data_IF_791426891358
#
_entry.id   IF_791426891358
#
_cell.length_a   1.000
_cell.length_b   1.000
_cell.length_c   1.000
_cell.angle_alpha   90.00
_cell.angle_beta   90.00
_cell.angle_gamma   90.00
#
_symmetry.space_group_name_H-M   'P 1'
#
loop_
_entity.id
_entity.type
_entity.pdbx_description
1 polymer ?
#
# COMPACT_ATOMS: atom_id res chain seq x y z
N UNK A 1 -34.50 -6.26 45.20
CA UNK A 1 -33.92 -6.13 43.20
C UNK A 1 -34.08 -5.30 42.72
N UNK A 2 -33.12 -4.48 42.55
CA UNK A 2 -32.94 -3.48 41.76
C UNK A 2 -31.83 -4.24 40.35
N UNK A 3 -32.96 -4.12 39.06
CA UNK A 3 -32.59 -4.66 37.87
C UNK A 3 -31.80 -3.58 37.14
N UNK A 4 -30.79 -3.43 37.03
CA UNK A 4 -29.62 -2.57 36.31
C UNK A 4 -30.34 -2.96 35.05
N UNK A 5 -30.05 -1.97 34.54
CA UNK A 5 -30.82 -2.30 32.83
C UNK A 5 -29.51 -1.71 32.06
N UNK A 6 -28.83 -2.68 30.98
CA UNK A 6 -27.85 -2.43 30.01
C UNK A 6 -27.98 -0.94 29.36
N UNK A 7 -26.73 -0.27 30.06
CA UNK A 7 -26.90 0.37 29.28
C UNK A 7 -26.83 0.15 27.43
N UNK A 8 -27.64 0.70 27.17
CA UNK A 8 -27.46 0.57 25.44
C UNK A 8 -25.89 1.79 24.81
N UNK A 9 -24.82 0.72 24.46
CA UNK A 9 -23.86 1.25 23.51
C UNK A 9 -24.73 2.14 22.70
N UNK A 10 -24.17 3.58 22.49
CA UNK A 10 -24.55 4.08 21.89
C UNK A 10 -23.77 3.83 20.24
N UNK A 11 -24.64 3.61 19.24
CA UNK A 11 -24.35 3.20 17.41
C UNK A 11 -23.45 4.21 17.43
N UNK A 12 -21.97 4.50 16.83
CA UNK A 12 -21.66 5.57 16.06
C UNK A 12 -22.34 6.41 15.05
N UNK A 13 -22.99 7.57 15.57
CA UNK A 13 -23.25 8.30 14.22
C UNK A 13 -22.53 8.85 12.82
N UNK A 14 -23.54 9.29 11.95
CA UNK A 14 -22.99 9.78 10.94
C UNK A 14 -21.70 10.68 10.82
N UNK A 15 -21.35 11.65 11.99
CA UNK A 15 -20.38 12.49 12.23
C UNK A 15 -18.61 12.20 13.20
N UNK A 16 -18.52 10.51 12.90
CA UNK A 16 -16.98 10.18 14.01
C UNK A 16 -15.94 10.39 13.04
N UNK A 17 -15.77 11.52 13.12
CA UNK A 17 -14.36 11.74 12.24
C UNK A 17 -13.41 12.72 13.14
N UNK A 18 -12.35 13.07 13.10
CA UNK A 18 -11.26 13.99 13.02
C UNK A 18 -10.99 14.67 12.11
N UNK A 19 -10.04 16.02 12.57
CA UNK A 19 -9.58 17.00 11.72
C UNK A 19 -7.46 16.11 11.48
N UNK A 20 -7.81 15.77 10.03
CA UNK A 20 -6.62 16.30 9.55
C UNK A 20 -6.00 17.27 10.01
N UNK A 21 -6.27 18.06 9.74
CA UNK A 21 -6.46 19.66 8.87
C UNK A 21 -7.12 20.36 8.03
N UNK A 22 -7.16 21.87 8.48
CA UNK A 22 -8.63 22.86 8.24
C UNK A 22 -9.47 22.34 7.86
N UNK A 23 -9.45 21.66 6.40
CA UNK A 23 -10.89 20.87 5.41
C UNK A 23 -10.45 19.66 5.29
N UNK A 24 -9.72 18.54 5.42
CA UNK A 24 -9.10 17.46 5.48
C UNK A 24 -9.55 16.73 6.64
N UNK A 25 -10.14 15.59 6.89
CA UNK A 25 -10.70 14.84 7.78
C UNK A 25 -10.81 13.29 7.50
N UNK A 26 -10.56 12.59 8.46
CA UNK A 26 -11.02 11.20 8.55
C UNK A 26 -11.83 10.90 9.09
N UNK A 27 -12.89 10.10 8.65
CA UNK A 27 -14.19 10.05 8.72
C UNK A 27 -14.06 8.62 9.09
N UNK A 28 -14.04 7.64 10.73
CA UNK A 28 -14.54 6.69 11.15
C UNK A 28 -16.28 5.73 10.27
N UNK A 29 -15.53 5.20 9.42
CA UNK A 29 -16.66 4.54 8.83
C UNK A 29 -17.50 3.34 9.90
N UNK A 30 -18.53 3.14 9.88
CA UNK A 30 -19.37 2.17 10.33
C UNK A 30 -19.40 1.15 9.34
N UNK A 31 -19.44 -0.14 9.84
CA UNK A 31 -19.83 -1.14 8.95
C UNK A 31 -20.38 -1.52 7.65
N UNK A 32 -21.58 -1.07 7.88
CA UNK A 32 -22.55 -0.86 6.88
C UNK A 32 -21.98 0.29 5.74
N UNK A 33 -21.73 1.37 5.94
CA UNK A 33 -21.10 2.64 5.40
C UNK A 33 -19.70 1.96 4.38
N UNK A 34 -19.06 1.20 5.13
CA UNK A 34 -17.45 0.79 4.60
C UNK A 34 -17.97 -0.21 3.15
N UNK A 35 -19.15 -0.91 3.56
CA UNK A 35 -19.16 -2.34 2.97
C UNK A 35 -19.55 -1.79 1.38
N UNK A 36 -20.04 -0.78 0.88
CA UNK A 36 -20.68 -0.39 -0.41
C UNK A 36 -19.05 0.36 -1.17
N UNK A 37 -18.00 0.70 -0.11
CA UNK A 37 -17.02 0.83 -0.87
C UNK A 37 -15.86 -0.30 -0.85
N UNK A 38 -15.65 -1.53 -0.19
CA UNK A 38 -14.96 -2.16 -0.14
C UNK A 38 -15.83 -3.70 -1.18
N UNK A 39 -16.65 -3.43 -1.68
CA UNK A 39 -17.81 -4.20 -2.49
C UNK A 39 -17.48 -3.56 -4.03
N UNK A 40 -17.14 -2.40 -4.21
CA UNK A 40 -16.66 -2.30 -5.52
C UNK A 40 -15.33 -2.12 -6.29
N UNK A 41 -15.59 -2.41 -7.41
CA UNK A 41 -14.68 -2.63 -8.76
C UNK A 41 -13.67 -1.04 -8.36
N UNK A 42 -12.78 -1.06 -8.24
CA UNK A 42 -11.37 -0.49 -8.43
C UNK A 42 -10.35 -1.18 -9.11
N UNK A 43 -9.23 0.09 -9.26
CA UNK A 43 -7.46 -0.36 -9.79
C UNK A 43 -7.15 -1.39 -9.16
N UNK A 44 -7.58 -2.02 -7.54
CA UNK A 44 -6.86 -3.15 -7.15
C UNK A 44 -7.60 -4.21 -7.35
N UNK A 45 -9.07 -3.99 -7.63
CA UNK A 45 -9.81 -5.83 -7.94
C UNK A 45 -9.19 -5.77 -8.66
N UNK A 46 -9.74 -4.67 -9.96
CA UNK A 46 -9.13 -5.15 -11.24
C UNK A 46 -7.73 -5.64 -11.59
N UNK A 47 -7.06 -4.97 -11.14
CA UNK A 47 -5.48 -6.01 -11.20
C UNK A 47 -5.47 -7.52 -10.96
N UNK A 48 -6.11 -7.30 -9.69
CA UNK A 48 -6.32 -9.06 -9.08
C UNK A 48 -6.22 -10.01 -9.92
N UNK A 49 -5.41 -11.25 -9.77
CA UNK A 49 -5.42 -12.22 -11.27
C UNK A 49 -6.72 -13.61 -9.87
N UNK A 50 -6.56 -14.40 -10.52
CA UNK A 50 -7.72 -15.60 -10.06
C UNK A 50 -7.11 -16.29 -8.45
N UNK A 51 -5.53 -16.54 -9.36
CA UNK A 51 -4.74 -16.75 -8.39
C UNK A 51 -4.39 -15.74 -6.83
N UNK A 52 -4.28 -14.79 -6.92
CA UNK A 52 -4.29 -13.63 -5.86
C UNK A 52 -5.37 -13.72 -5.74
N UNK A 53 -6.77 -13.70 -5.94
CA UNK A 53 -7.96 -13.87 -4.90
C UNK A 53 -8.40 -15.18 -4.66
N UNK A 54 -7.73 -16.49 -5.33
CA UNK A 54 -7.95 -17.64 -4.66
C UNK A 54 -7.27 -17.70 -3.37
N UNK A 55 -5.87 -17.30 -3.36
CA UNK A 55 -5.44 -17.72 -2.30
C UNK A 55 -5.55 -16.44 -0.90
N UNK A 56 -6.21 -15.51 -1.17
CA UNK A 56 -6.55 -14.43 -0.02
C UNK A 56 -8.23 -14.75 0.53
N UNK A 57 -8.87 -15.78 -0.11
CA UNK A 57 -9.99 -16.54 0.05
C UNK A 57 -9.12 -18.12 0.32
N UNK A 58 -7.98 -18.15 0.89
CA UNK A 58 -7.81 -19.67 0.80
C UNK A 58 -8.63 -20.72 0.16
N UNK A 59 -9.01 -20.56 -0.70
CA UNK A 59 -9.84 -21.42 -1.74
C UNK A 59 -9.23 -21.87 -2.69
N UNK A 60 -9.44 -23.49 -2.91
CA UNK A 60 -8.97 -24.67 -3.35
C UNK A 60 -9.78 -24.61 -5.15
N UNK A 61 -9.91 -23.61 -5.44
CA UNK A 61 -10.71 -23.41 -6.79
C UNK A 61 -10.71 -22.02 -7.22
N UNK A 62 -10.57 -21.54 -8.90
CA UNK A 62 -10.39 -20.74 -8.88
C UNK A 62 -11.66 -19.21 -8.32
N UNK A 63 -11.70 -18.20 -8.23
CA UNK A 63 -12.49 -17.29 -7.65
C UNK A 63 -12.36 -16.08 -8.09
N UNK A 64 -13.94 -15.96 -8.76
CA UNK A 64 -14.34 -15.14 -9.87
C UNK A 64 -14.52 -13.43 -9.15
N UNK A 65 -14.32 -12.14 -10.09
CA UNK A 65 -14.60 -11.08 -9.19
C UNK A 65 -15.60 -11.27 -7.88
N UNK A 66 -17.02 -11.42 -8.60
CA UNK A 66 -18.24 -11.15 -7.60
C UNK A 66 -18.18 -11.94 -6.61
N UNK A 67 -17.95 -13.33 -6.68
CA UNK A 67 -17.16 -13.47 -5.19
C UNK A 67 -16.03 -13.31 -4.26
N UNK A 68 -15.53 -12.92 -4.75
CA UNK A 68 -14.32 -12.33 -4.31
C UNK A 68 -14.91 -10.52 -3.22
N UNK A 69 -15.79 -9.93 -4.59
CA UNK A 69 -16.08 -8.53 -3.65
C UNK A 69 -16.89 -9.17 -2.30
N UNK A 70 -18.42 -10.14 -2.67
CA UNK A 70 -19.08 -10.38 -1.93
C UNK A 70 -18.51 -10.81 -0.71
N UNK A 71 -16.92 -11.61 -0.61
CA UNK A 71 -16.32 -12.13 0.64
C UNK A 71 -15.59 -10.48 1.36
N UNK A 72 -15.38 -9.65 0.48
CA UNK A 72 -14.20 -8.64 0.98
C UNK A 72 -15.40 -7.59 1.75
N UNK A 73 -16.64 -7.51 0.91
CA UNK A 73 -17.76 -6.39 1.70
C UNK A 73 -18.56 -7.14 3.23
N UNK A 74 -18.49 -9.01 3.18
CA UNK A 74 -18.52 -9.04 4.70
C UNK A 74 -17.26 -8.86 5.55
N UNK A 75 -16.26 -8.42 5.81
CA UNK A 75 -15.39 -8.35 6.36
C UNK A 75 -15.15 -6.95 7.13
N UNK A 76 -16.37 -6.05 6.87
CA UNK A 76 -16.04 -4.25 7.44
C UNK A 76 -16.73 -5.11 9.06
N UNK A 77 -16.19 -3.90 9.84
CA UNK A 77 -16.33 -4.01 11.38
C UNK A 77 -16.93 -2.53 11.48
N UNK A 78 -17.78 -2.67 12.74
CA UNK A 78 -18.19 -1.07 13.69
C UNK A 78 -16.90 -0.83 14.31
N UNK A 79 -16.55 0.44 14.40
CA UNK A 79 -15.70 0.68 15.75
C UNK A 79 -15.85 0.96 16.82
N UNK A 80 -15.11 0.34 17.62
CA UNK A 80 -15.91 0.85 18.94
C UNK A 80 -14.98 1.93 19.60
N UNK A 81 -15.54 2.53 20.80
CA UNK A 81 -15.30 3.80 21.01
C UNK A 81 -13.89 3.93 21.47
N UNK A 82 -13.23 2.93 22.23
CA UNK A 82 -11.92 2.82 22.55
C UNK A 82 -11.06 2.72 21.76
N UNK A 83 -11.13 2.48 20.55
CA UNK A 83 -10.71 2.19 18.91
C UNK A 83 -10.43 3.67 18.52
N UNK A 84 -11.71 4.18 18.04
CA UNK A 84 -11.79 5.31 17.94
C UNK A 84 -10.96 6.30 18.76
N UNK A 85 -10.73 6.09 19.87
CA UNK A 85 -10.06 6.98 20.99
C UNK A 85 -8.96 6.84 20.68
N UNK A 86 -8.25 5.64 20.71
CA UNK A 86 -6.78 5.51 20.37
C UNK A 86 -6.11 5.79 19.08
N UNK A 87 -6.90 5.79 17.87
CA UNK A 87 -6.93 6.64 16.42
C UNK A 87 -6.93 8.09 16.43
N UNK A 88 -7.54 8.39 17.31
CA UNK A 88 -7.64 10.14 17.76
C UNK A 88 -6.68 10.86 18.45
N UNK A 89 -6.14 10.37 19.04
CA UNK A 89 -5.07 9.98 20.04
C UNK A 89 -4.41 10.35 19.12
N UNK A 90 -3.48 9.30 18.42
CA UNK A 90 -1.84 8.99 17.62
C UNK A 90 -2.42 10.61 16.67
N UNK A 91 -3.70 10.74 15.93
CA UNK A 91 -4.20 11.55 14.89
C UNK A 91 -3.89 13.19 15.36
N UNK A 92 -4.05 13.40 16.48
CA UNK A 92 -4.30 14.85 17.18
C UNK A 92 -2.76 14.82 17.76
N UNK A 93 -1.57 13.79 18.07
CA UNK A 93 -0.19 13.78 18.35
C UNK A 93 0.59 13.95 17.17
N UNK A 94 0.37 13.47 15.68
CA UNK A 94 0.67 13.91 14.59
C UNK A 94 0.26 14.77 14.07
N UNK A 95 -0.59 15.29 14.21
CA UNK A 95 -1.26 16.50 13.37
C UNK A 95 0.04 17.67 13.15
N UNK A 96 0.42 18.19 14.29
CA UNK A 96 1.08 19.42 14.42
C UNK A 96 2.40 19.05 13.16
N UNK A 97 2.89 18.04 13.47
CA UNK A 97 3.99 17.58 12.32
C UNK A 97 3.66 17.51 10.93
N UNK A 98 2.14 17.24 10.50
CA UNK A 98 1.65 16.97 9.31
C UNK A 98 1.29 18.40 8.45
N UNK A 99 0.98 19.01 9.59
CA UNK A 99 0.92 20.66 9.30
C UNK A 99 1.08 21.25 7.99
N UNK A 100 2.79 21.10 8.09
CA UNK A 100 3.07 21.56 6.81
C UNK A 100 2.88 20.90 5.32
N UNK A 101 2.06 20.15 5.28
CA UNK A 101 1.80 19.16 4.07
C UNK A 101 0.14 19.64 3.95
N UNK A 102 -0.43 20.34 4.65
CA UNK A 102 -1.38 20.46 4.99
C UNK A 102 -2.86 20.51 3.13
N UNK A 103 -2.18 21.39 2.39
CA UNK A 103 -2.23 21.48 0.94
C UNK A 103 -2.39 20.37 -0.17
N UNK A 104 -1.85 19.58 0.48
CA UNK A 104 -1.60 18.11 0.11
C UNK A 104 -3.01 16.59 0.28
N UNK A 105 -3.75 16.89 1.43
CA UNK A 105 -4.56 16.28 1.45
C UNK A 105 -5.53 16.38 1.09
N UNK A 106 -6.57 15.19 0.36
CA UNK A 106 -7.94 15.54 0.20
C UNK A 106 -8.82 15.71 1.23
N UNK A 107 -9.68 16.26 0.96
CA UNK A 107 -10.79 16.61 2.20
C UNK A 107 -11.21 15.39 2.86
N UNK A 108 -11.66 14.45 2.29
CA UNK A 108 -12.17 13.74 3.08
C UNK A 108 -11.25 12.35 2.82
N UNK A 109 -10.77 11.52 4.12
CA UNK A 109 -10.27 10.31 4.55
C UNK A 109 -11.20 9.13 4.93
N UNK A 110 -11.61 8.04 4.40
CA UNK A 110 -12.50 7.07 5.22
C UNK A 110 -11.57 6.13 5.61
N UNK A 111 -12.16 5.90 6.81
CA UNK A 111 -11.22 4.40 7.50
C UNK A 111 -12.12 3.65 8.45
N UNK A 112 -11.55 2.77 7.36
CA UNK A 112 -12.65 1.68 7.43
C UNK A 112 -12.00 0.68 8.67
N UNK A 113 -12.79 -0.03 9.17
CA UNK A 113 -12.06 -1.35 10.18
C UNK A 113 -12.58 -2.60 9.75
N UNK A 114 -11.37 -3.66 9.31
CA UNK A 114 -12.31 -4.91 9.05
C UNK A 114 -11.76 -5.80 9.98
N UNK A 115 -11.92 -6.82 9.54
CA UNK A 115 -11.56 -8.50 10.27
C UNK A 115 -10.48 -9.11 9.95
N UNK A 116 -9.87 -8.77 8.68
CA UNK A 116 -8.08 -8.92 8.37
C UNK A 116 -8.20 -10.02 7.60
N UNK A 117 -9.21 -10.46 7.11
CA UNK A 117 -9.25 -11.90 6.43
C UNK A 117 -9.09 -11.87 5.37
N UNK A 118 -9.77 -10.40 4.63
CA UNK A 118 -9.51 -9.88 2.89
C UNK A 118 -8.12 -9.82 3.00
N UNK A 119 -7.35 -9.10 3.58
CA UNK A 119 -5.81 -8.44 3.12
C UNK A 119 -4.54 -9.40 4.34
N UNK A 120 -5.26 -10.59 4.72
CA UNK A 120 -4.57 -11.69 5.66
C UNK A 120 -3.39 -10.08 6.80
N UNK A 121 -4.46 -9.84 7.21
CA UNK A 121 -3.86 -8.82 7.77
C UNK A 121 -3.18 -7.65 8.22
N UNK A 122 -2.73 -7.47 6.64
CA UNK A 122 -2.23 -6.28 6.17
C UNK A 122 -3.09 -4.73 6.20
N UNK A 123 -2.83 -3.48 6.93
CA UNK A 123 -3.15 -2.57 6.61
C UNK A 123 -2.53 -2.12 5.09
N UNK A 124 -3.92 -1.41 4.49
CA UNK A 124 -3.76 -0.94 3.07
C UNK A 124 -4.80 0.12 2.99
N UNK A 125 -4.77 1.02 1.38
CA UNK A 125 -5.38 1.64 1.13
C UNK A 125 -6.17 0.88 0.00
N UNK A 126 -7.64 1.47 -0.26
CA UNK A 126 -8.54 1.43 -1.86
C UNK A 126 -8.96 2.71 -1.80
N UNK A 127 -8.16 3.40 -2.75
CA UNK A 127 -8.50 4.69 -3.56
C UNK A 127 -7.51 5.72 -2.29
N UNK A 128 -9.22 6.43 -1.61
CA UNK A 128 -8.67 7.32 -0.72
C UNK A 128 -9.26 7.23 0.65
N UNK A 129 -9.31 5.36 0.67
CA UNK A 129 -9.49 5.12 2.20
C UNK A 129 -8.52 4.43 2.82
N UNK A 130 -8.34 4.53 4.00
CA UNK A 130 -7.52 3.64 4.56
C UNK A 130 -8.22 2.47 5.56
N UNK A 131 -7.30 1.11 5.02
CA UNK A 131 -7.97 0.23 5.55
C UNK A 131 -7.65 -0.76 6.79
N UNK A 132 -8.20 -0.61 8.00
CA UNK A 132 -7.15 -1.28 8.92
C UNK A 132 -8.10 -2.43 9.30
N UNK A 133 -7.23 -3.88 9.31
CA UNK A 133 -7.79 -5.00 10.21
C UNK A 133 -7.66 -4.72 11.73
N UNK A 134 -8.67 -5.39 12.00
CA UNK A 134 -8.84 -5.19 14.27
C UNK A 134 -7.38 -5.16 14.48
N UNK A 135 -6.55 -6.43 14.26
CA UNK A 135 -5.24 -6.85 14.71
C UNK A 135 -4.04 -5.74 14.50
N UNK A 136 -4.53 -4.70 13.72
CA UNK A 136 -3.58 -3.18 13.68
C UNK A 136 -3.93 -1.86 14.86
N UNK A 137 -4.84 -2.44 15.87
CA UNK A 137 -5.43 -1.98 16.55
C UNK A 137 -4.64 -2.60 18.34
N UNK A 138 -4.22 -3.62 17.70
CA UNK A 138 -2.59 -4.57 19.18
C UNK A 138 -2.27 -3.45 19.35
N UNK A 139 -0.78 -2.95 18.02
CA UNK A 139 0.14 -2.22 18.65
C UNK A 139 -0.11 -1.15 19.74
N UNK A 140 1.17 -0.99 20.15
CA UNK A 140 1.80 0.43 21.28
C UNK A 140 0.82 1.85 20.11
N UNK A 141 1.45 2.88 21.15
CA UNK A 141 0.95 3.91 20.33
C UNK A 141 2.07 4.38 19.36
N UNK A 142 3.54 4.07 19.89
CA UNK A 142 4.30 4.35 18.57
C UNK A 142 3.90 3.43 16.98
N UNK A 143 3.53 2.19 17.54
CA UNK A 143 2.82 1.35 16.70
C UNK A 143 2.11 1.89 15.31
N UNK A 144 1.16 2.45 16.26
CA UNK A 144 -0.47 3.07 15.75
C UNK A 144 0.22 4.15 15.16
N UNK A 145 1.31 5.16 15.75
CA UNK A 145 1.86 6.41 14.62
C UNK A 145 2.22 5.89 13.67
N UNK A 146 3.33 5.00 13.44
CA UNK A 146 4.09 5.04 12.62
C UNK A 146 3.46 4.17 11.59
N UNK A 147 1.81 3.36 11.60
CA UNK A 147 1.10 2.77 10.89
C UNK A 147 0.58 3.57 10.35
N UNK A 148 -0.28 4.42 10.92
CA UNK A 148 -0.71 5.95 10.30
C UNK A 148 -0.55 6.81 9.59
N UNK A 149 1.04 6.80 9.59
CA UNK A 149 2.29 7.44 8.32
C UNK A 149 2.38 6.84 7.32
N UNK A 150 2.48 5.80 7.29
CA UNK A 150 2.78 4.85 6.31
C UNK A 150 1.25 4.66 5.25
N UNK A 151 0.29 4.75 5.76
CA UNK A 151 -0.76 4.61 5.52
C UNK A 151 -0.69 5.80 4.96
N UNK A 152 -0.84 7.13 5.34
CA UNK A 152 -1.14 8.22 5.10
C UNK A 152 -0.65 8.72 4.32
N UNK A 153 1.04 8.39 4.00
CA UNK A 153 1.87 8.70 2.61
C UNK A 153 1.01 7.98 1.38
N UNK A 154 0.35 6.88 1.13
CA UNK A 154 -0.21 6.21 0.00
C UNK A 154 -1.50 7.54 -0.39
N UNK A 155 -1.95 7.83 0.80
CA UNK A 155 -3.09 8.63 0.64
C UNK A 155 -2.83 10.05 -0.25
N UNK A 156 -1.57 10.29 0.48
CA UNK A 156 -0.93 11.71 -0.10
C UNK A 156 -0.18 11.63 -1.81
N UNK A 157 0.70 10.63 -1.58
CA UNK A 157 1.14 10.23 -3.20
C UNK A 157 0.19 10.37 -3.99
N UNK A 158 -1.11 9.62 -3.69
CA UNK A 158 -1.95 9.57 -4.60
C UNK A 158 -2.94 10.58 -5.39
N UNK A 159 -2.39 12.14 -5.01
CA UNK A 159 -3.45 12.90 -4.90
C UNK A 159 -2.41 13.66 -6.24
N UNK A 160 -1.26 13.44 -6.43
CA UNK A 160 -0.27 14.01 -7.68
C UNK A 160 0.48 12.96 -8.53
N UNK A 161 0.39 12.36 -9.76
CA UNK A 161 0.88 11.77 -10.35
C UNK A 161 2.55 12.19 -10.27
N UNK A 162 2.16 13.53 -10.95
CA UNK A 162 3.37 14.35 -10.38
C UNK A 162 4.42 14.64 -9.24
N UNK A 163 3.63 14.70 -8.29
CA UNK A 163 4.41 14.00 -6.90
C UNK A 163 5.31 12.50 -6.76
N UNK A 164 3.84 11.79 -6.76
CA UNK A 164 4.68 10.41 -6.67
C UNK A 164 5.62 9.87 -7.63
N UNK A 165 6.14 10.68 -9.01
CA UNK A 165 7.00 10.64 -10.02
C UNK A 165 8.07 11.37 -9.19
N UNK A 166 7.74 12.23 -8.48
CA UNK A 166 9.24 12.82 -8.19
C UNK A 166 9.97 11.82 -6.97
N UNK A 167 8.88 11.68 -6.21
CA UNK A 167 9.29 10.62 -5.32
C UNK A 167 9.95 9.60 -5.24
N UNK A 168 9.63 8.96 -6.60
CA UNK A 168 10.14 7.55 -6.97
C UNK A 168 11.10 7.96 -7.15
N UNK A 169 11.51 8.83 -8.46
CA UNK A 169 12.75 9.16 -8.97
C UNK A 169 13.95 9.62 -7.85
N UNK A 170 13.33 10.05 -6.72
CA UNK A 170 14.51 9.63 -5.50
C UNK A 170 15.40 8.68 -5.09
N UNK A 171 14.55 7.21 -5.48
CA UNK A 171 15.07 5.96 -5.46
C UNK A 171 15.83 5.17 -6.54
N UNK A 172 15.51 6.26 -7.10
CA UNK A 172 16.28 5.64 -9.30
C UNK A 172 14.84 5.06 -9.99
N UNK A 173 13.69 5.08 -9.41
CA UNK A 173 12.57 4.36 -10.31
C UNK A 173 11.59 5.88 -10.82
N UNK A 174 11.84 5.73 -11.94
CA UNK A 174 10.50 6.49 -13.06
C UNK A 174 9.37 5.40 -13.35
N UNK A 175 7.93 6.31 -13.67
CA UNK A 175 6.88 5.61 -14.00
C UNK A 175 7.21 5.33 -15.51
N UNK A 176 6.36 4.37 -15.85
CA UNK A 176 5.58 4.09 -17.29
C UNK A 176 4.99 4.60 -18.03
N UNK A 177 4.70 4.76 -19.13
CA UNK A 177 3.78 5.57 -19.87
C UNK A 177 2.26 4.90 -19.74
N UNK A 178 2.91 3.61 -19.62
CA UNK A 178 1.74 2.51 -19.08
C UNK A 178 1.93 1.71 -18.52
N UNK A 179 0.59 0.75 -17.94
CA UNK A 179 1.23 -0.76 -16.93
C UNK A 179 1.93 -1.29 -18.04
N UNK A 180 3.22 -2.35 -17.73
CA UNK A 180 3.87 -3.37 -18.38
C UNK A 180 3.41 -4.62 -18.28
N UNK A 181 3.15 -5.36 -19.56
CA UNK A 181 1.88 -6.37 -19.63
C UNK A 181 2.55 -7.65 -19.25
N UNK A 182 2.31 -8.43 -18.47
CA UNK A 182 3.39 -9.72 -17.74
C UNK A 182 2.70 -10.57 -18.76
N UNK A 183 3.71 -11.72 -19.48
CA UNK A 183 3.47 -13.00 -19.75
C UNK A 183 2.66 -13.90 -19.59
N UNK A 184 1.54 -14.53 -20.12
CA UNK A 184 1.21 -15.01 -19.34
C UNK A 184 1.17 -16.06 -18.35
N UNK A 185 2.41 -16.92 -18.84
CA UNK A 185 3.08 -17.78 -16.98
C UNK A 185 3.40 -17.09 -16.36
N UNK A 186 4.08 -15.82 -16.26
CA UNK A 186 3.68 -14.75 -15.12
C UNK A 186 2.42 -14.20 -14.95
N UNK A 187 1.96 -13.45 -15.54
CA UNK A 187 0.42 -12.70 -15.01
C UNK A 187 -0.75 -14.21 -14.15
N UNK A 188 -0.39 -15.02 -14.73
CA UNK A 188 -1.19 -16.47 -14.09
C UNK A 188 -0.59 -16.36 -12.65
N UNK A 189 0.59 -15.90 -12.13
CA UNK A 189 1.01 -16.59 -10.49
C UNK A 189 1.30 -14.91 -10.01
N UNK A 190 0.66 -13.58 -10.77
CA UNK A 190 0.99 -12.42 -9.97
C UNK A 190 -0.14 -11.92 -9.09
N UNK A 191 0.50 -11.64 -7.90
CA UNK A 191 -0.01 -11.00 -6.65
C UNK A 191 0.01 -9.61 -6.85
N UNK A 192 -1.06 -9.24 -6.28
CA UNK A 192 -1.66 -7.76 -6.34
C UNK A 192 -1.36 -6.88 -4.83
N UNK A 193 -0.25 -5.89 -4.68
CA UNK A 193 -0.69 -5.18 -3.88
C UNK A 193 -1.48 -3.83 -3.69
N UNK A 194 -2.35 -3.76 -3.01
CA UNK A 194 -3.50 -2.97 -3.00
C UNK A 194 -3.01 -1.42 -3.11
N UNK A 195 -1.93 -1.22 -2.26
CA UNK A 195 -1.22 0.22 -2.32
C UNK A 195 -0.55 0.57 -3.89
N UNK A 196 -0.37 -0.30 -4.82
CA UNK A 196 0.70 -0.44 -5.64
C UNK A 196 0.22 -1.57 -6.77
N UNK A 197 -0.97 -1.00 -7.19
CA UNK A 197 -1.95 -2.57 -8.22
C UNK A 197 -1.29 -2.33 -9.44
N UNK A 198 -0.52 -1.57 -10.12
CA UNK A 198 -0.60 -1.57 -11.39
C UNK A 198 1.18 -2.08 -11.48
N UNK A 199 1.94 -2.42 -12.46
CA UNK A 199 2.81 -2.99 -12.66
C UNK A 199 3.87 -1.29 -13.95
N UNK A 200 3.75 -0.67 -13.43
CA UNK A 200 3.93 1.34 -13.87
C UNK A 200 5.10 2.03 -13.87
N UNK A 201 5.97 1.23 -13.08
CA UNK A 201 7.51 1.24 -12.90
C UNK A 201 8.44 1.16 -12.99
N UNK A 202 9.79 1.07 -13.32
CA UNK A 202 11.17 1.28 -13.55
C UNK A 202 12.20 1.72 -13.08
N UNK A 203 12.52 0.77 -12.56
CA UNK A 203 14.45 1.08 -12.37
C UNK A 203 15.19 0.77 -13.41
N UNK A 204 16.45 1.75 -13.66
CA UNK A 204 17.76 1.16 -14.07
C UNK A 204 18.92 0.90 -12.90
N UNK A 205 19.18 -0.27 -13.14
CA UNK A 205 20.10 -1.36 -12.81
C UNK A 205 21.83 -0.74 -13.92
N UNK A 206 22.87 -0.52 -12.93
CA UNK A 206 23.90 -0.40 -13.56
C UNK A 206 25.06 -1.36 -13.56
N UNK A 207 25.56 -1.65 -14.49
CA UNK A 207 26.37 -3.23 -14.41
C UNK A 207 28.03 -2.93 -14.65
N UNK A 208 28.75 -2.71 -14.30
CA UNK A 208 30.35 -2.56 -14.32
C UNK A 208 30.20 -3.31 -15.68
N UNK A 209 30.92 -2.65 -16.90
CA UNK A 209 31.66 -3.28 -17.59
C UNK A 209 30.34 -3.80 -18.92
N UNK A 210 29.32 -3.47 -18.73
CA UNK A 210 28.34 -3.45 -19.47
C UNK A 210 27.24 -2.67 -19.82
N UNK A 211 26.18 -2.44 -20.43
CA UNK A 211 25.03 -1.77 -20.84
C UNK A 211 24.55 -1.41 -19.51
N UNK A 212 23.72 -0.85 -19.02
CA UNK A 212 22.70 -0.63 -18.34
C UNK A 212 21.63 -1.87 -18.44
N UNK A 213 21.04 -2.40 -17.23
CA UNK A 213 19.56 -3.26 -17.46
C UNK A 213 18.38 -2.19 -16.75
N UNK A 214 17.33 -2.85 -17.12
CA UNK A 214 16.12 -2.29 -17.07
C UNK A 214 15.19 -3.10 -16.33
N UNK A 215 14.46 -2.73 -15.40
CA UNK A 215 13.59 -3.92 -14.60
C UNK A 215 12.29 -3.18 -13.77
N UNK A 216 11.08 -3.54 -13.56
CA UNK A 216 9.98 -3.48 -13.04
C UNK A 216 9.93 -4.43 -11.51
N UNK A 217 9.59 -3.99 -10.50
CA UNK A 217 8.89 -4.71 -9.50
C UNK A 217 7.72 -5.56 -10.00
N UNK A 218 8.28 -7.03 -9.82
CA UNK A 218 6.59 -7.92 -9.61
C UNK A 218 7.05 -8.93 -8.07
N UNK A 219 5.57 -8.75 -8.15
CA UNK A 219 5.24 -10.01 -6.81
C UNK A 219 4.74 -11.47 -7.70
N UNK A 220 5.38 -12.19 -7.42
CA UNK A 220 4.63 -13.78 -7.82
C UNK A 220 4.89 -14.70 -6.48
N UNK A 221 3.69 -15.59 -6.76
CA UNK A 221 3.73 -16.52 -6.03
C UNK A 221 4.52 -17.47 -6.22
N UNK A 222 5.03 -18.19 -5.39
CA UNK A 222 6.07 -19.24 -5.34
C UNK A 222 5.83 -20.50 -5.87
N UNK A 223 4.11 -20.89 -6.25
CA UNK A 223 3.97 -22.22 -6.79
C UNK A 223 3.53 -21.56 -8.02
N UNK A 224 3.55 -22.43 -9.02
CA UNK A 224 3.17 -22.48 -10.71
C UNK A 224 1.68 -22.96 -11.04
N UNK A 225 1.31 -24.15 -10.00
CA UNK A 225 0.18 -24.81 -10.23
C UNK A 225 -0.50 -24.92 -8.95
N UNK A 226 -2.17 -24.48 -9.03
CA UNK A 226 -2.85 -24.30 -7.48
C UNK A 226 -3.73 -25.68 -7.62
N UNK A 227 -3.81 -26.98 -7.44
CA UNK A 227 -4.51 -27.65 -6.84
C UNK A 227 -4.49 -28.11 -5.38
N UNK A 228 -4.00 -27.27 -4.60
CA UNK A 228 -4.04 -26.95 -3.55
C UNK A 228 -3.62 -25.56 -2.45
N UNK A 229 -4.26 -24.50 -2.42
CA UNK A 229 -3.82 -23.49 -1.67
C UNK A 229 -4.26 -23.59 -0.03
N UNK A 230 -4.92 -24.89 -0.01
CA UNK A 230 -5.71 -25.06 1.05
C UNK A 230 -4.27 -24.90 2.47
N UNK A 231 -4.85 -23.96 3.47
CA UNK A 231 -3.31 -23.60 3.93
C UNK A 231 -2.26 -23.37 3.91
N UNK A 232 -2.04 -22.35 2.91
CA UNK A 232 -1.21 -21.23 2.48
C UNK A 232 -1.54 -20.10 2.81
N UNK A 233 -0.99 -18.94 3.09
CA UNK A 233 -0.97 -17.63 3.14
C UNK A 233 -0.64 -16.37 1.77
N UNK A 234 -0.93 -15.62 1.41
CA UNK A 234 -0.34 -14.09 0.61
C UNK A 234 1.20 -14.27 0.93
N UNK A 235 1.35 -13.74 2.22
CA UNK A 235 2.56 -13.59 2.78
C UNK A 235 3.35 -15.06 2.54
N UNK A 236 3.44 -16.14 2.88
CA UNK A 236 3.95 -17.17 2.54
C UNK A 236 4.42 -17.63 1.42
N UNK A 237 3.00 -17.49 0.31
CA UNK A 237 3.41 -17.60 -0.95
C UNK A 237 4.29 -16.58 -1.89
N UNK A 238 4.42 -14.98 -1.16
CA UNK A 238 5.33 -13.81 -1.97
C UNK A 238 6.41 -14.20 -2.25
N UNK A 239 6.75 -14.08 -3.38
CA UNK A 239 8.30 -13.66 -4.13
C UNK A 239 8.11 -12.20 -4.81
N UNK A 240 9.46 -11.36 -4.30
CA UNK A 240 9.51 -10.22 -4.49
C UNK A 240 10.24 -10.90 -5.88
N UNK A 241 10.80 -9.95 -6.80
CA UNK A 241 11.75 -10.02 -8.24
C UNK A 241 11.80 -8.62 -8.65
N UNK A 242 12.98 -8.22 -9.35
CA UNK A 242 13.06 -7.56 -10.54
C UNK A 242 12.56 -8.16 -12.03
N UNK A 243 12.01 -8.39 -12.32
CA UNK A 243 11.55 -8.14 -13.40
C UNK A 243 11.92 -7.70 -14.61
N UNK A 244 13.45 -7.81 -15.59
CA UNK A 244 13.67 -7.26 -16.68
C UNK A 244 12.88 -6.81 -18.04
N UNK A 245 12.79 -5.66 -18.16
CA UNK A 245 12.46 -5.11 -19.30
C UNK A 245 13.02 -4.39 -20.14
N UNK A 246 12.55 -4.09 -21.35
CA UNK A 246 13.61 -3.39 -22.24
C UNK A 246 12.43 -2.73 -22.97
N UNK A 247 12.75 -1.26 -23.79
CA UNK A 247 11.89 -0.30 -24.73
C UNK A 247 12.12 -1.00 -25.98
N UNK A 248 10.08 -1.49 -26.47
CA UNK A 248 10.27 -1.00 -27.79
C UNK A 248 9.27 0.07 -28.41
N UNK A 249 9.55 1.04 -29.33
CA UNK A 249 9.47 1.65 -29.75
C UNK A 249 8.88 2.79 -28.50
N UNK A 250 9.81 3.00 -27.69
CA UNK A 250 9.33 4.30 -26.80
C UNK A 250 8.33 3.77 -25.42
N UNK A 251 8.05 2.26 -25.63
CA UNK A 251 7.56 1.64 -24.71
C UNK A 251 8.06 0.32 -23.86
N UNK A 252 7.73 0.50 -22.56
CA UNK A 252 8.72 -0.41 -21.52
C UNK A 252 7.47 -2.19 -21.97
N UNK A 253 8.60 -2.92 -22.07
CA UNK A 253 8.28 -4.45 -22.35
C UNK A 253 8.97 -5.60 -21.39
N UNK A 254 8.48 -6.88 -21.04
CA UNK A 254 9.60 -7.61 -20.76
C UNK A 254 10.34 -8.47 -21.63
N UNK A 255 11.30 -8.27 -21.07
CA UNK A 255 12.60 -8.35 -22.13
C UNK A 255 12.48 -9.93 -22.07
N UNK A 256 12.58 -10.39 -23.44
CA UNK A 256 12.88 -12.25 -23.72
C UNK A 256 11.08 -12.76 -23.30
N UNK A 257 10.23 -12.85 -23.24
CA UNK A 257 8.99 -12.92 -22.73
C UNK A 257 9.08 -14.48 -22.41
N UNK A 258 10.03 -15.50 -23.97
CA UNK A 258 9.78 -16.79 -23.27
C UNK A 258 10.60 -17.06 -22.30
N UNK A 259 11.50 -16.58 -21.67
CA UNK A 259 12.14 -16.88 -20.60
C UNK A 259 12.63 -15.98 -19.62
N UNK A 260 11.41 -14.68 -18.84
CA UNK A 260 11.72 -13.26 -18.46
C UNK A 260 12.61 -13.36 -17.70
N UNK A 261 13.70 -12.25 -17.50
CA UNK A 261 14.83 -12.58 -16.61
C UNK A 261 14.09 -11.80 -15.41
N UNK A 262 14.45 -12.60 -14.32
CA UNK A 262 13.66 -12.49 -12.76
C UNK A 262 14.66 -12.42 -11.95
N UNK A 263 15.55 -11.02 -10.90
CA UNK A 263 16.59 -10.82 -10.65
C UNK A 263 16.03 -10.72 -9.04
N UNK A 264 16.76 -11.56 -8.09
CA UNK A 264 16.52 -11.25 -6.89
C UNK A 264 17.00 -10.13 -6.12
N UNK A 265 16.49 -9.35 -5.73
CA UNK A 265 16.77 -7.58 -5.56
C UNK A 265 17.66 -7.51 -4.23
N UNK A 266 17.47 -9.00 -3.87
CA UNK A 266 19.16 -9.34 -2.36
C UNK A 266 20.29 -9.53 -3.34
N UNK A 267 20.37 -9.88 -4.34
CA UNK A 267 21.33 -10.15 -5.20
C UNK A 267 21.69 -8.84 -6.42
N UNK A 268 21.48 -7.99 -6.39
CA UNK A 268 21.54 -6.68 -6.99
C UNK A 268 21.92 -5.40 -6.47
N UNK A 269 23.18 -5.31 -6.38
CA UNK A 269 23.62 -4.29 -5.84
C UNK A 269 23.38 -2.35 -6.44
N UNK A 270 22.98 -2.48 -7.98
CA UNK A 270 22.49 -1.04 -8.42
C UNK A 270 21.61 -0.78 -7.55
N UNK A 271 20.76 -1.74 -7.34
CA UNK A 271 18.95 -1.95 -6.81
C UNK A 271 19.30 -1.54 -5.12
N UNK A 272 19.90 -2.02 -4.47
CA UNK A 272 20.29 -1.66 -3.08
C UNK A 272 21.32 -0.61 -3.03
N UNK A 273 21.82 0.27 -3.66
CA UNK A 273 22.26 1.38 -3.64
C UNK A 273 20.94 2.59 -3.80
N UNK A 274 20.50 2.73 -4.80
CA UNK A 274 19.05 3.19 -5.09
C UNK A 274 18.39 3.28 -4.12
N UNK A 275 17.51 2.13 -3.58
CA UNK A 275 16.91 2.35 -2.73
C UNK A 275 17.25 2.27 -0.83
N UNK A 276 18.37 2.33 -1.09
CA UNK A 276 19.09 2.49 0.14
C UNK A 276 18.82 1.72 1.11
N UNK A 277 18.47 1.82 2.62
CA UNK A 277 18.61 0.61 3.80
C UNK A 277 17.66 1.30 5.15
N UNK A 278 17.43 2.51 5.09
CA UNK A 278 16.17 2.58 5.83
C UNK A 278 14.93 1.48 6.29
N UNK A 279 14.68 1.09 5.25
CA UNK A 279 13.53 -0.07 5.38
C UNK A 279 13.82 -1.24 4.62
N UNK A 280 13.69 -2.26 5.50
CA UNK A 280 13.55 -3.68 4.75
C UNK A 280 11.83 -3.64 3.95
N UNK A 281 11.09 -3.15 3.47
CA UNK A 281 9.66 -3.55 3.00
C UNK A 281 10.18 -2.74 1.32
N UNK A 282 10.48 -3.49 0.57
CA UNK A 282 11.34 -2.98 -0.82
C UNK A 282 10.93 -3.50 -1.84
N UNK A 283 9.33 -3.86 -1.70
CA UNK A 283 8.72 -4.73 -2.59
C UNK A 283 8.35 -3.74 -3.85
N UNK A 284 8.04 -2.27 -3.56
CA UNK A 284 7.68 -1.52 -4.42
C UNK A 284 8.00 -0.03 -3.83
N UNK A 285 8.63 0.52 -4.86
CA UNK A 285 9.04 2.05 -4.56
C UNK A 285 7.77 3.23 -3.59
N UNK A 286 6.49 2.92 -3.89
CA UNK A 286 5.39 3.07 -2.69
C UNK A 286 5.59 2.93 -1.39
N UNK A 287 5.65 1.78 -1.16
CA UNK A 287 6.37 1.03 0.44
C UNK A 287 7.21 1.23 0.75
N UNK A 288 8.79 1.74 -0.09
CA UNK A 288 9.84 2.27 0.07
C UNK A 288 9.55 3.53 0.82
N UNK A 289 9.01 4.47 0.10
CA UNK A 289 8.45 5.77 0.39
C UNK A 289 7.53 6.16 1.16
N UNK A 290 6.77 5.24 1.57
CA UNK A 290 5.70 5.04 2.86
C UNK A 290 6.79 4.96 4.06
N UNK A 291 7.47 3.98 4.16
CA UNK A 291 8.59 3.89 5.57
C UNK A 291 9.22 4.94 5.39
N UNK A 292 10.05 6.03 4.94
CA UNK A 292 10.87 7.10 4.49
C UNK A 292 10.33 8.30 4.91
N UNK A 293 8.66 8.17 4.46
CA UNK A 293 8.16 9.15 5.01
C UNK A 293 7.62 8.85 6.74
N UNK A 294 7.75 8.26 7.40
CA UNK A 294 7.67 7.94 8.35
C UNK A 294 8.71 8.66 8.86
N UNK A 295 9.79 8.46 8.87
CA UNK A 295 11.34 9.03 9.45
C UNK A 295 11.44 10.93 8.93
N UNK A 296 10.19 11.17 7.73
CA UNK A 296 10.73 12.75 7.58
C UNK A 296 9.83 13.04 8.69
N UNK A 297 7.97 12.55 8.52
CA UNK A 297 7.54 12.80 9.79
C UNK A 297 8.25 13.06 10.78
N UNK A 298 8.80 11.80 11.48
CA UNK A 298 9.29 11.81 13.33
C UNK A 298 10.33 12.47 13.01
N UNK A 299 10.99 12.51 12.15
CA UNK A 299 12.59 13.30 12.49
C UNK A 299 13.42 12.23 13.08
N UNK A 300 13.22 11.31 12.31
CA UNK A 300 14.28 10.46 13.06
C UNK A 300 15.65 10.46 12.67
N UNK A 301 16.74 10.36 13.75
CA UNK A 301 17.78 10.85 14.10
C UNK A 301 18.70 9.41 13.51
N UNK A 302 19.87 9.79 12.96
CA UNK A 302 21.11 8.85 12.15
C UNK A 302 20.61 7.73 11.65
N UNK A 303 19.74 8.24 10.56
CA UNK A 303 19.37 6.83 9.44
C UNK A 303 20.67 6.35 8.62
N UNK A 304 20.47 4.97 8.34
CA UNK A 304 21.96 4.65 7.39
C UNK A 304 21.65 5.73 6.21
N UNK A 305 20.93 5.53 5.52
CA UNK A 305 20.55 6.75 4.14
C UNK A 305 19.95 7.54 4.76
N UNK A 306 20.10 8.83 4.95
CA UNK A 306 19.36 9.97 5.27
C UNK A 306 19.13 11.07 4.11
N UNK A 307 19.99 10.73 2.93
CA UNK A 307 19.21 11.03 1.83
C UNK A 307 18.45 11.01 1.15
N UNK A 308 17.50 10.18 1.47
CA UNK A 308 16.32 9.39 1.01
C UNK A 308 15.26 10.36 1.27
N UNK A 309 15.68 10.73 3.04
CA UNK A 309 14.41 11.50 3.96
C UNK A 309 14.63 12.74 3.60
N UNK A 310 15.59 13.28 3.43
CA UNK A 310 16.12 14.63 3.01
C UNK A 310 15.41 14.99 1.56
N UNK A 311 15.55 14.58 0.64
CA UNK A 311 15.43 14.24 -0.53
C UNK A 311 13.55 14.35 -0.52
N UNK A 312 13.21 13.45 0.09
CA UNK A 312 11.80 13.33 -0.22
C UNK A 312 10.91 14.65 0.79
N UNK A 313 11.40 14.86 1.78
CA UNK A 313 11.05 16.23 2.80
C UNK A 313 11.34 17.41 1.72
N UNK A 314 12.15 17.55 0.63
CA UNK A 314 12.06 18.63 0.25
C UNK A 314 11.17 18.15 -1.38
N UNK A 315 11.13 17.17 -1.67
CA UNK A 315 9.61 16.89 -2.73
C UNK A 315 8.22 17.54 -2.45
N UNK A 316 8.29 17.07 -0.68
CA UNK A 316 7.04 17.28 -0.19
C UNK A 316 6.71 18.94 -0.18
N UNK A 317 7.70 19.45 0.08
CA UNK A 317 7.78 21.05 0.80
C UNK A 317 7.11 21.43 -0.45
N UNK A 318 8.29 21.65 -1.99
CA UNK A 318 8.03 22.11 -3.02
C UNK A 318 6.86 22.34 -3.51
N UNK A 319 6.07 21.33 -3.15
CA UNK A 319 4.68 20.69 -3.62
C UNK A 319 3.76 21.39 -3.01
N UNK A 320 3.78 21.61 -1.33
CA UNK A 320 3.07 22.13 -0.62
C UNK A 320 2.73 23.86 -1.07
N UNK A 321 4.32 24.70 -1.82
CA UNK A 321 4.21 25.69 -2.22
C UNK A 321 3.14 26.28 -3.15
N UNK A 322 3.29 25.59 -4.08
CA UNK A 322 3.13 25.13 -5.57
C UNK A 322 1.29 25.50 -5.55
N UNK A 323 0.10 24.71 -5.07
CA UNK A 323 -0.78 24.64 -4.65
C UNK A 323 -1.55 25.45 -3.73
#
# INVERSE_FOLDING_TARGET
CYIASPAAAATPGEDDSILLHRMSAIHFLNAAEAQPLLAAEDTFTRATTDVDRQLRLHAGKPVDMQTYLAFVAKQTLDWQPAEIAKITAAIDRLRPRLRPLRDLWPQRIPLIKTTGLEEINAPHCRGNAIVLPKSALIGDEGDIDRLLLHELFHILSRQSVELSSQCYEIIGYQRSSRPIELPAELAARKLTNPDAPLIDVVIRLDRPKSEPRYATPVLLSRQSSYDSTANTTVFQELQFFLLVVEQLDGVWVVSHPEMPGLINSHDEPSFRRQVGNNTKYIIHPEEILADNFIHVVLETPSLPDPWIVDALRSALSERAIER
#
